data_IF_860899097325
#
_entry.id   IF_860899097325
#
_cell.length_a   1.000
_cell.length_b   1.000
_cell.length_c   1.000
_cell.angle_alpha   90.00
_cell.angle_beta   90.00
_cell.angle_gamma   90.00
#
_symmetry.space_group_name_H-M   'P 1'
#
loop_
_entity.id
_entity.type
_entity.pdbx_description
1 polymer ?
#
# COMPACT_ATOMS: atom_id res chain seq x y z
N UNK A 1 3.18 -8.99 2.89
CA UNK A 1 2.81 -10.20 1.56
C UNK A 1 1.83 -9.03 0.96
N UNK A 2 1.62 -9.22 -0.07
CA UNK A 2 1.20 -8.17 -1.54
C UNK A 2 -0.31 -7.29 -0.69
N UNK A 3 -1.12 -7.89 0.27
CA UNK A 3 -2.20 -7.86 0.47
C UNK A 3 -2.40 -6.73 1.98
N UNK A 4 -1.05 -6.35 2.39
CA UNK A 4 -1.03 -5.80 3.94
C UNK A 4 -0.65 -4.52 3.47
N UNK A 5 -1.81 -3.41 3.91
CA UNK A 5 -1.82 -2.37 3.94
C UNK A 5 -0.95 -1.40 4.36
N UNK A 6 -0.32 -1.77 5.59
CA UNK A 6 1.15 -1.04 5.98
C UNK A 6 2.56 -1.32 5.73
N UNK A 7 2.27 -2.12 4.03
CA UNK A 7 3.44 -2.43 3.09
C UNK A 7 3.13 -1.88 1.76
N UNK A 8 4.33 -1.13 1.34
CA UNK A 8 4.17 -0.86 0.44
C UNK A 8 3.63 -1.57 -0.80
N UNK A 9 3.73 -3.15 -1.18
CA UNK A 9 3.34 -3.37 -2.09
C UNK A 9 1.52 -4.02 -2.13
N UNK A 10 1.54 -3.41 -0.79
CA UNK A 10 -0.52 -3.16 -0.87
C UNK A 10 -0.93 -1.52 -1.72
N UNK A 11 0.05 -1.27 -1.79
CA UNK A 11 0.02 0.29 -1.63
C UNK A 11 -1.55 0.33 -3.47
N UNK A 12 -1.04 -0.94 -4.40
CA UNK A 12 -2.33 -1.02 -5.04
C UNK A 12 -4.15 -0.94 -4.72
N UNK A 13 -3.99 -1.80 -3.65
CA UNK A 13 -5.63 -1.41 -2.84
C UNK A 13 -6.16 -0.01 -2.91
N UNK A 14 -5.07 0.96 -2.35
CA UNK A 14 -5.82 2.06 -2.40
C UNK A 14 -6.20 3.04 -3.41
N UNK A 15 -5.79 2.32 -4.81
CA UNK A 15 -6.12 3.19 -5.85
C UNK A 15 -7.59 2.41 -6.10
N UNK A 16 -7.98 1.41 -5.89
CA UNK A 16 -9.07 0.70 -6.39
C UNK A 16 -10.47 1.16 -5.17
N UNK A 17 -11.62 1.64 -6.36
CA UNK A 17 -12.73 2.05 -5.53
C UNK A 17 -13.74 0.61 -6.11
N UNK A 18 -14.96 0.30 -5.10
CA UNK A 18 -15.97 -0.65 -5.45
C UNK A 18 -17.17 0.10 -5.82
N UNK A 19 -16.98 0.30 -7.11
CA UNK A 19 -18.38 1.24 -7.36
C UNK A 19 -19.38 0.35 -8.02
N UNK A 20 -21.08 0.59 -7.30
CA UNK A 20 -21.83 0.16 -8.46
C UNK A 20 -22.73 0.43 -10.19
N UNK A 21 -22.43 -0.02 -10.78
CA UNK A 21 -22.86 -0.01 -11.94
C UNK A 21 -24.20 -0.99 -11.93
N UNK A 22 -25.27 -0.70 -12.40
CA UNK A 22 -26.70 -0.90 -12.43
C UNK A 22 -26.85 -2.29 -11.59
N UNK A 23 -26.56 -2.98 -11.73
CA UNK A 23 -27.15 -4.57 -10.82
C UNK A 23 -26.07 -5.17 -10.47
N UNK A 24 -24.91 -4.52 -10.35
CA UNK A 24 -23.28 -5.08 -10.20
C UNK A 24 -22.76 -4.20 -9.29
N UNK A 25 -21.62 -4.73 -8.84
CA UNK A 25 -20.32 -4.06 -8.17
C UNK A 25 -18.86 -4.12 -9.20
N UNK A 26 -18.53 -3.17 -9.61
CA UNK A 26 -17.30 -3.31 -10.41
C UNK A 26 -15.88 -2.64 -9.87
N UNK A 27 -14.57 -3.28 -9.52
CA UNK A 27 -13.57 -2.52 -9.13
C UNK A 27 -12.87 -1.39 -10.23
N UNK A 28 -13.18 -0.48 -9.96
CA UNK A 28 -12.32 0.57 -10.71
C UNK A 28 -11.11 1.18 -10.18
N UNK A 29 -10.04 1.22 -11.22
CA UNK A 29 -8.61 2.04 -10.67
C UNK A 29 -9.10 3.37 -10.70
N UNK A 30 -8.21 4.26 -10.00
CA UNK A 30 -8.56 5.47 -9.53
C UNK A 30 -6.86 6.51 -10.03
N UNK A 31 -6.62 7.17 -10.49
CA UNK A 31 -5.52 7.65 -10.74
C UNK A 31 -4.43 8.12 -9.52
N UNK A 32 -5.24 8.14 -8.29
CA UNK A 32 -4.69 8.64 -7.22
C UNK A 32 -4.70 7.69 -5.67
N UNK A 33 -4.21 7.60 -4.45
CA UNK A 33 -4.22 6.68 -3.48
C UNK A 33 -5.43 7.53 -2.76
N UNK A 34 -6.63 6.43 -2.37
CA UNK A 34 -7.96 6.80 -1.46
C UNK A 34 -7.38 6.47 -0.08
N UNK A 35 -8.41 7.79 0.50
CA UNK A 35 -9.28 7.52 2.07
C UNK A 35 -9.25 6.01 2.30
N UNK A 36 -8.40 4.85 2.89
CA UNK A 36 -8.86 3.94 2.98
C UNK A 36 -9.99 3.66 4.35
N UNK A 37 -10.96 3.17 3.94
CA UNK A 37 -12.50 3.06 4.96
C UNK A 37 -12.62 1.28 4.35
N UNK A 38 -14.16 1.38 4.35
CA UNK A 38 -14.90 0.01 4.49
C UNK A 38 -14.14 -0.64 3.31
N UNK A 39 -14.20 -0.05 1.97
CA UNK A 39 -14.22 -0.49 0.41
C UNK A 39 -12.70 -0.98 0.77
N UNK A 40 -12.10 -0.36 0.53
CA UNK A 40 -10.33 -0.61 0.63
C UNK A 40 -9.97 -1.59 1.62
N UNK A 41 -10.55 -1.93 2.62
CA UNK A 41 -10.30 -2.75 3.91
C UNK A 41 -10.99 -4.50 3.19
N UNK A 42 -12.22 -3.97 2.74
CA UNK A 42 -13.03 -4.93 2.20
C UNK A 42 -11.77 -5.63 1.16
N UNK A 43 -11.44 -5.23 0.15
CA UNK A 43 -10.21 -5.41 -0.96
C UNK A 43 -9.49 -6.10 -0.14
N UNK A 44 -8.34 -5.92 0.76
CA UNK A 44 -7.59 -6.08 1.20
C UNK A 44 -7.75 -7.56 2.24
N UNK A 45 -9.29 -7.71 2.72
CA UNK A 45 -9.73 -8.89 3.34
C UNK A 45 -9.78 -10.26 2.64
N UNK A 46 -10.42 -9.48 1.13
CA UNK A 46 -10.90 -10.25 0.12
C UNK A 46 -9.21 -11.19 0.19
N UNK A 47 -8.10 -9.94 -0.44
CA UNK A 47 -6.51 -10.34 -0.90
C UNK A 47 -6.32 -11.00 -0.17
N UNK A 48 -6.25 -11.13 1.13
CA UNK A 48 -5.80 -12.02 2.59
C UNK A 48 -5.96 -13.55 2.56
N UNK A 49 -7.46 -13.44 2.34
CA UNK A 49 -8.25 -14.54 2.68
C UNK A 49 -8.05 -15.61 1.26
N UNK A 50 -7.83 -15.00 0.08
CA UNK A 50 -7.47 -15.56 -1.29
C UNK A 50 -6.14 -16.31 -1.41
N UNK A 51 -5.24 -15.09 -1.11
CA UNK A 51 -3.62 -15.09 -1.54
C UNK A 51 -2.86 -15.55 -0.41
N UNK A 52 -3.76 -15.42 1.20
CA UNK A 52 -2.95 -16.19 2.20
C UNK A 52 -2.93 -17.67 2.49
N UNK A 53 -3.66 -18.84 1.46
CA UNK A 53 -3.42 -19.72 1.13
C UNK A 53 -2.86 -20.31 -0.19
N UNK A 54 -2.89 -19.34 -0.86
CA UNK A 54 -2.67 -19.76 -1.99
C UNK A 54 -1.30 -18.96 -2.89
N UNK A 55 -0.57 -18.06 -1.81
CA UNK A 55 0.19 -17.06 -2.36
C UNK A 55 1.58 -17.99 -3.33
N UNK A 56 1.85 -19.48 -2.20
CA UNK A 56 2.74 -20.18 -2.68
C UNK A 56 2.61 -20.80 -4.31
N UNK A 57 1.31 -21.55 -4.40
CA UNK A 57 0.85 -21.73 -5.76
C UNK A 57 0.63 -20.69 -7.10
N UNK A 58 0.48 -19.73 -6.48
CA UNK A 58 0.25 -18.57 -7.21
C UNK A 58 2.01 -18.21 -7.89
N UNK A 59 2.53 -18.14 -6.64
CA UNK A 59 4.23 -17.61 -7.30
C UNK A 59 4.83 -18.47 -8.05
N UNK A 60 4.32 -19.79 -7.78
CA UNK A 60 5.03 -20.89 -8.50
C UNK A 60 4.09 -20.65 -10.12
N UNK A 61 3.45 -20.90 -10.35
CA UNK A 61 2.58 -20.88 -11.88
C UNK A 61 3.17 -19.48 -12.65
N UNK A 62 3.23 -18.41 -11.57
CA UNK A 62 3.54 -16.97 -11.94
C UNK A 62 5.06 -17.37 -13.00
N UNK A 63 6.01 -18.09 -12.05
CA UNK A 63 7.58 -18.47 -12.06
C UNK A 63 7.78 -19.45 -13.50
N UNK A 64 7.00 -20.49 -13.80
CA UNK A 64 6.81 -21.62 -14.50
C UNK A 64 6.35 -21.49 -15.75
N UNK A 65 4.61 -20.89 -15.39
CA UNK A 65 4.27 -20.87 -16.99
C UNK A 65 4.04 -19.65 -17.53
N UNK A 66 4.57 -18.22 -16.99
CA UNK A 66 4.64 -16.90 -17.49
C UNK A 66 3.38 -16.64 -18.20
N UNK A 67 2.22 -16.73 -17.15
CA UNK A 67 1.07 -16.69 -17.37
C UNK A 67 0.74 -14.96 -18.28
N UNK A 68 -0.04 -15.26 -18.82
CA UNK A 68 -0.92 -13.88 -19.00
C UNK A 68 -1.94 -13.25 -18.26
N UNK A 69 -2.41 -12.24 -17.95
CA UNK A 69 -3.52 -11.95 -16.78
C UNK A 69 -4.61 -12.46 -16.72
N UNK A 70 -5.10 -12.72 -18.45
CA UNK A 70 -6.35 -14.22 -18.14
C UNK A 70 -6.21 -15.28 -17.96
N UNK A 71 -4.59 -16.22 -18.31
CA UNK A 71 -4.61 -16.75 -17.35
C UNK A 71 -4.30 -17.32 -16.08
N UNK A 72 -3.64 -16.41 -15.78
CA UNK A 72 -3.51 -15.90 -14.10
C UNK A 72 -4.66 -15.82 -13.62
N UNK A 73 -5.69 -15.31 -13.99
CA UNK A 73 -6.76 -14.66 -13.49
C UNK A 73 -7.77 -15.97 -13.54
N UNK A 74 -7.89 -16.36 -14.56
CA UNK A 74 -8.76 -18.00 -14.62
C UNK A 74 -8.07 -18.96 -13.69
N UNK A 75 -6.89 -19.39 -13.32
CA UNK A 75 -6.31 -20.30 -12.98
C UNK A 75 -6.29 -19.82 -11.30
N UNK A 76 -6.18 -18.68 -10.75
CA UNK A 76 -6.46 -18.25 -9.23
C UNK A 76 -8.15 -18.28 -9.01
N UNK A 77 -8.78 -17.86 -9.90
CA UNK A 77 -10.31 -17.98 -9.46
C UNK A 77 -11.07 -18.93 -9.63
N UNK A 78 -11.10 -19.87 -10.73
CA UNK A 78 -11.89 -20.64 -11.20
C UNK A 78 -11.13 -21.85 -10.59
N UNK A 79 -9.95 -22.34 -10.68
CA UNK A 79 -9.34 -23.71 -10.67
C UNK A 79 -8.65 -23.74 -8.59
N UNK A 80 -8.27 -22.63 -8.32
CA UNK A 80 -7.25 -22.90 -7.31
C UNK A 80 -8.35 -22.37 -5.99
N UNK A 81 -9.19 -21.10 -6.47
CA UNK A 81 -10.20 -20.61 -5.13
C UNK A 81 -11.62 -20.93 -5.42
N UNK A 82 -12.16 -21.41 -6.48
CA UNK A 82 -13.12 -21.71 -7.39
C UNK A 82 -14.34 -20.63 -6.95
N UNK A 83 -13.54 -19.41 -6.91
CA UNK A 83 -14.51 -18.14 -6.38
C UNK A 83 -15.41 -17.68 -7.77
N UNK A 84 -14.92 -17.52 -8.65
CA UNK A 84 -15.65 -17.79 -9.89
C UNK A 84 -16.22 -18.77 -10.86
N UNK A 85 -16.47 -19.64 -10.03
CA UNK A 85 -17.29 -20.61 -10.26
C UNK A 85 -18.85 -20.06 -10.92
N UNK A 86 -19.45 -19.66 -10.14
CA UNK A 86 -20.80 -19.03 -10.01
C UNK A 86 -20.59 -17.53 -10.30
N UNK A 87 -21.62 -17.17 -11.36
CA UNK A 87 -21.98 -15.65 -11.75
C UNK A 87 -22.13 -14.89 -10.10
N UNK A 88 -22.05 -13.93 -9.94
CA UNK A 88 -21.85 -13.15 -8.52
C UNK A 88 -23.43 -12.74 -8.48
N UNK A 89 -24.41 -12.70 -7.53
CA UNK A 89 -25.90 -12.42 -7.69
C UNK A 89 -26.09 -10.97 -7.80
N UNK A 90 -26.92 -10.35 -8.23
CA UNK A 90 -27.10 -8.91 -8.71
C UNK A 90 -27.44 -8.20 -7.50
N UNK A 91 -27.28 -7.20 -7.47
CA UNK A 91 -27.07 -6.23 -6.03
C UNK A 91 -28.78 -6.17 -5.73
N UNK A 92 -29.36 -6.35 -4.21
CA UNK A 92 -30.19 -5.74 -3.88
C UNK A 92 -30.28 -4.47 -3.78
N UNK A 93 -31.98 -3.88 -4.39
CA UNK A 93 -32.62 -3.13 -4.83
C UNK A 93 -32.68 -2.10 -3.31
N UNK A 94 -32.70 -2.88 -2.30
CA UNK A 94 -32.80 -1.60 -1.22
C UNK A 94 -31.38 -1.59 -0.18
N UNK A 95 -29.97 -2.13 -1.04
CA UNK A 95 -28.75 -1.99 -0.72
C UNK A 95 -28.53 -0.42 -0.72
N UNK A 96 -27.89 -0.05 0.40
CA UNK A 96 -27.13 1.88 0.69
C UNK A 96 -26.29 1.06 -0.38
N UNK A 97 -26.17 2.56 -0.79
CA UNK A 97 -24.38 2.26 -1.61
C UNK A 97 -23.36 2.57 -0.88
N UNK A 98 -22.60 2.04 -1.75
CA UNK A 98 -20.98 2.67 -0.84
C UNK A 98 -20.29 3.75 -0.08
N UNK A 99 -19.64 4.17 0.03
CA UNK A 99 -18.91 5.50 0.77
C UNK A 99 -18.30 5.77 -0.98
N UNK A 100 -18.16 7.12 -1.31
CA UNK A 100 -17.53 7.73 -2.25
C UNK A 100 -16.34 7.49 -2.14
N UNK A 101 -15.25 6.95 -3.39
CA UNK A 101 -13.99 7.59 -3.24
C UNK A 101 -13.60 8.77 -2.61
N UNK A 102 -12.17 9.14 -2.49
CA UNK A 102 -12.16 10.24 -1.36
C UNK A 102 -11.13 10.51 -2.06
N UNK A 103 -9.79 10.88 -2.98
CA UNK A 103 -8.23 10.82 -2.84
C UNK A 103 -7.88 11.59 -1.64
N UNK A 104 -6.67 11.08 -1.57
CA UNK A 104 -5.88 11.48 -0.51
C UNK A 104 -5.09 12.69 -1.15
N UNK A 105 -5.04 13.66 0.38
CA UNK A 105 -4.23 14.83 -0.44
C UNK A 105 -2.75 14.66 -1.11
N UNK A 106 -2.13 14.51 -1.69
CA UNK A 106 -0.76 14.33 -2.80
C UNK A 106 0.46 14.29 -1.41
N UNK A 107 0.63 15.44 -0.72
CA UNK A 107 1.40 15.46 0.82
C UNK A 107 1.24 14.17 1.57
N UNK A 108 0.10 13.84 1.70
CA UNK A 108 -0.57 13.12 2.64
C UNK A 108 0.38 11.48 2.35
N UNK A 109 -0.66 11.18 0.61
CA UNK A 109 0.33 10.52 0.58
C UNK A 109 1.66 9.61 0.27
N UNK A 110 1.97 10.45 -0.07
CA UNK A 110 3.59 10.49 -0.40
C UNK A 110 4.68 10.42 1.03
N UNK A 111 3.89 10.74 2.22
CA UNK A 111 5.18 10.78 3.44
C UNK A 111 4.28 9.42 4.14
N UNK A 112 2.69 8.93 4.25
CA UNK A 112 2.52 7.82 4.30
C UNK A 112 3.18 6.44 3.15
N UNK A 113 3.36 7.05 2.27
CA UNK A 113 4.30 5.92 1.30
C UNK A 113 5.67 5.86 2.23
N UNK A 114 6.56 7.19 1.99
CA UNK A 114 7.32 6.67 2.63
C UNK A 114 7.82 6.23 3.61
N UNK A 115 6.40 6.42 4.97
CA UNK A 115 6.64 5.43 6.31
C UNK A 115 6.63 3.78 6.03
N UNK A 116 5.46 3.73 4.95
CA UNK A 116 5.01 2.44 4.37
C UNK A 116 6.76 1.38 4.03
N UNK A 117 7.08 2.15 3.34
CA UNK A 117 8.98 1.79 2.90
C UNK A 117 9.80 1.71 4.29
N UNK A 118 9.96 2.13 4.89
CA UNK A 118 10.50 2.18 6.03
C UNK A 118 10.52 1.24 7.08
N UNK A 119 8.88 0.89 7.20
CA UNK A 119 8.79 -0.39 7.92
C UNK A 119 9.35 -1.57 7.57
N UNK A 120 10.16 -1.82 6.74
CA UNK A 120 10.07 -2.91 5.60
C UNK A 120 12.09 -3.30 5.79
N UNK A 121 12.43 -2.23 6.53
CA UNK A 121 14.18 -2.57 7.15
C UNK A 121 13.74 -3.23 8.08
N UNK A 122 14.93 -4.50 7.64
CA UNK A 122 15.43 -5.37 8.64
C UNK A 122 17.01 -4.33 9.48
N UNK A 123 16.95 -4.36 10.68
CA UNK A 123 17.85 -3.59 11.48
C UNK A 123 17.43 -2.56 12.14
N UNK A 124 16.25 -1.65 12.45
CA UNK A 124 15.95 -0.86 13.12
C UNK A 124 15.12 -0.93 14.52
N UNK A 125 15.50 -1.70 15.21
CA UNK A 125 14.65 -2.26 16.29
C UNK A 125 14.33 -0.70 17.64
N UNK A 126 15.24 0.26 17.19
CA UNK A 126 15.18 1.69 18.27
C UNK A 126 15.14 2.99 17.41
N UNK A 127 14.95 3.15 16.67
CA UNK A 127 14.04 4.08 15.62
C UNK A 127 12.58 4.01 16.74
N UNK A 128 12.51 5.35 17.60
CA UNK A 128 10.56 5.76 17.90
C UNK A 128 10.30 5.92 16.27
N UNK A 129 9.03 5.64 16.31
CA UNK A 129 7.92 6.15 15.54
C UNK A 129 7.62 7.41 15.69
N UNK A 130 8.55 8.58 14.80
CA UNK A 130 7.95 9.70 15.25
C UNK A 130 6.76 9.94 14.47
N UNK A 131 5.83 10.35 15.33
CA UNK A 131 4.35 10.57 15.06
C UNK A 131 3.83 11.54 13.29
N UNK A 132 2.92 11.00 13.50
CA UNK A 132 3.08 12.26 11.84
C UNK A 132 2.72 13.55 12.11
N UNK A 133 2.25 13.59 13.36
CA UNK A 133 2.30 15.39 14.00
C UNK A 133 4.14 15.88 14.44
N UNK A 134 4.55 14.77 14.54
CA UNK A 134 6.35 15.17 15.07
C UNK A 134 7.32 15.77 13.93
N UNK A 135 6.96 14.80 12.74
CA UNK A 135 7.43 15.33 11.60
C UNK A 135 6.94 16.21 10.93
N UNK A 136 5.92 16.36 10.94
CA UNK A 136 5.02 17.38 10.33
C UNK A 136 5.95 19.01 11.27
N UNK A 137 6.56 19.08 12.22
CA UNK A 137 6.93 19.75 13.71
C UNK A 137 7.97 20.19 13.19
N UNK A 138 9.13 18.66 12.78
CA UNK A 138 10.36 19.03 12.50
C UNK A 138 10.51 20.01 11.10
N UNK A 139 10.16 19.72 10.25
CA UNK A 139 9.72 20.76 8.76
C UNK A 139 9.90 21.95 9.17
N UNK A 140 9.73 22.18 10.45
CA UNK A 140 9.63 23.91 10.57
C UNK A 140 11.12 24.30 11.41
N UNK A 141 11.76 23.68 11.56
CA UNK A 141 13.54 23.63 11.82
C UNK A 141 14.33 24.28 10.91
N UNK A 142 14.07 24.92 9.67
CA UNK A 142 15.16 25.25 8.63
C UNK A 142 15.35 26.68 9.27
N UNK A 143 15.72 26.68 10.11
CA UNK A 143 16.20 28.42 11.02
C UNK A 143 17.76 27.78 10.60
N UNK A 144 18.43 29.16 9.99
CA UNK A 144 19.72 29.58 10.24
C UNK A 144 20.87 28.81 10.49
N UNK A 145 21.71 28.54 10.08
CA UNK A 145 23.18 28.20 10.51
C UNK A 145 23.98 29.07 9.69
N UNK A 146 24.51 30.26 9.81
CA UNK A 146 25.09 30.84 9.42
C UNK A 146 26.04 31.26 10.81
N UNK A 147 27.37 31.10 10.60
CA UNK A 147 28.52 31.53 11.17
C UNK A 147 28.48 31.63 12.69
N UNK A 148 29.40 30.79 13.32
CA UNK A 148 30.61 31.59 14.57
C UNK A 148 31.87 31.21 14.17
N UNK A 149 32.89 31.44 13.70
CA UNK A 149 34.10 30.96 13.81
C UNK A 149 34.47 30.86 15.17
N UNK A 150 35.45 30.09 15.69
CA UNK A 150 36.65 29.91 16.63
C UNK A 150 37.54 29.16 16.20
N UNK A 151 38.71 29.85 15.53
CA UNK A 151 39.94 29.20 15.41
C UNK A 151 40.66 28.17 16.51
N UNK A 152 41.20 27.54 16.49
CA UNK A 152 42.89 26.64 17.10
C UNK A 152 43.36 25.53 16.27
N UNK A 153 44.28 26.86 16.02
CA UNK A 153 45.49 26.09 15.06
C UNK A 153 46.40 24.91 16.53
N UNK A 154 46.34 23.80 16.17
CA UNK A 154 47.04 23.12 17.08
C UNK A 154 47.84 21.62 15.64
N UNK A 155 48.90 21.59 15.44
CA UNK A 155 49.85 21.08 14.34
C UNK A 155 50.11 19.49 14.52
N UNK A 156 49.94 18.90 13.67
CA UNK A 156 50.52 17.79 13.32
C UNK A 156 51.06 16.21 14.47
N UNK A 157 51.67 14.73 13.36
CA UNK A 157 51.39 14.95 12.00
C UNK A 157 50.93 13.65 11.53
N UNK A 158 51.32 13.12 10.29
CA UNK A 158 50.70 12.26 9.41
C UNK A 158 51.37 11.09 9.42
N UNK A 159 51.23 9.89 9.25
CA UNK A 159 51.67 8.53 9.02
C UNK A 159 51.71 7.73 9.76
N UNK A 160 50.88 6.56 10.30
CA UNK A 160 51.32 5.12 10.09
C UNK A 160 50.35 4.39 9.36
#
# INVERSE_FOLDING_TARGET
>A
NVCNLKKEEADWILKIDIVEQGDKLELVEQDAEGICNTECKTIERTCQEVMGYSDTDVAEYIYTSKPDVESLTNYLCKDLTKACKTKPPPLPKDRTPGEPFVPKPTKEAEMEKMLRSMEGMPGAPNMQMYSREELMNMKNFGGDADDDEDEDEDQFPSNL
#
